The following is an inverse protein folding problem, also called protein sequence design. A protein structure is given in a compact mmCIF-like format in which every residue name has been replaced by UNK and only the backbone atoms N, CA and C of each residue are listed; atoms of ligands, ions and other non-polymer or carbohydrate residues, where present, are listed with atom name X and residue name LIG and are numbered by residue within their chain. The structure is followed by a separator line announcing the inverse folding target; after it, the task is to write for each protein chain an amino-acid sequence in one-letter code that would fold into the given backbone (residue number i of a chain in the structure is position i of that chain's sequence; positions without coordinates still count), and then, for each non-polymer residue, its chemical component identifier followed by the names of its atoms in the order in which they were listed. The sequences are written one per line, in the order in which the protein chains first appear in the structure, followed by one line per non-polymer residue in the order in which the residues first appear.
data_IF_707883370153
#
_entry.id   IF_707883370153
#
_cell.length_a   1.000
_cell.length_b   1.000
_cell.length_c   1.000
_cell.angle_alpha   90.00
_cell.angle_beta   90.00
_cell.angle_gamma   90.00
#
_symmetry.space_group_name_H-M   'P 1'
#
loop_
_entity.id
_entity.type
_entity.pdbx_description
1 polymer ?
#
# COMPACT_ATOMS: atom_id res chain seq x y z
N UNK A 1 39.65 15.88 34.24
CA UNK A 1 38.68 14.85 33.47
C UNK A 1 38.07 15.24 33.20
N UNK A 2 38.02 16.17 31.86
CA UNK A 2 37.21 16.57 30.82
C UNK A 2 36.62 16.07 30.19
N UNK A 3 35.50 16.01 30.12
CA UNK A 3 34.16 15.20 29.58
C UNK A 3 33.99 16.46 28.18
N UNK A 4 34.24 15.54 27.11
CA UNK A 4 34.19 15.80 25.86
C UNK A 4 32.84 15.75 25.14
N UNK A 5 32.05 16.27 25.48
CA UNK A 5 30.52 16.74 24.34
C UNK A 5 31.21 16.58 23.24
N UNK A 6 30.86 15.43 22.65
CA UNK A 6 30.73 15.80 21.13
C UNK A 6 29.37 16.57 20.58
N UNK A 7 29.73 17.63 20.33
CA UNK A 7 28.87 19.04 19.39
C UNK A 7 28.16 17.92 18.72
N UNK A 8 26.66 17.60 18.99
CA UNK A 8 25.89 16.99 18.53
C UNK A 8 25.96 18.20 17.41
N UNK A 9 26.01 18.21 15.99
CA UNK A 9 25.47 19.21 14.50
C UNK A 9 24.58 19.68 14.46
N UNK A 10 23.82 20.48 14.61
CA UNK A 10 22.53 20.92 14.79
C UNK A 10 21.89 20.60 13.10
N UNK A 11 22.79 21.36 12.56
CA UNK A 11 22.40 20.73 10.92
C UNK A 11 22.24 19.62 10.39
N UNK A 12 22.51 18.35 11.24
CA UNK A 12 22.29 16.81 10.86
C UNK A 12 20.72 16.75 11.56
N UNK A 13 21.02 17.59 12.75
CA UNK A 13 19.45 17.16 12.80
C UNK A 13 18.79 17.44 12.02
N UNK A 14 18.68 18.93 11.51
CA UNK A 14 17.64 19.42 10.15
C UNK A 14 17.22 19.07 8.96
N UNK A 15 18.38 18.00 8.73
CA UNK A 15 18.46 17.56 7.42
C UNK A 15 17.47 16.13 7.61
N UNK A 16 17.87 15.35 8.79
CA UNK A 16 17.15 13.87 8.97
C UNK A 16 15.43 14.35 9.35
N UNK A 17 15.42 15.38 10.05
CA UNK A 17 14.18 15.93 10.15
C UNK A 17 13.56 16.38 9.24
N UNK A 18 13.34 17.11 7.84
CA UNK A 18 13.23 17.14 6.61
C UNK A 18 12.83 16.21 5.98
N UNK A 19 14.26 15.41 5.65
CA UNK A 19 13.84 14.05 5.36
C UNK A 19 12.93 13.09 5.57
N UNK A 20 12.88 13.07 6.48
CA UNK A 20 11.24 12.33 7.23
C UNK A 20 10.36 13.04 7.00
N UNK A 21 10.25 14.11 7.22
CA UNK A 21 8.75 14.79 6.53
C UNK A 21 8.71 14.75 5.40
N UNK A 22 8.84 14.94 4.38
CA UNK A 22 9.45 14.68 3.18
C UNK A 22 8.55 13.10 2.65
N UNK A 23 9.42 11.94 3.28
CA UNK A 23 8.60 10.50 3.44
C UNK A 23 7.38 10.57 3.70
N UNK A 24 6.60 10.90 4.54
CA UNK A 24 5.47 11.32 5.28
C UNK A 24 4.75 11.84 4.69
N UNK A 25 4.89 13.10 3.62
CA UNK A 25 4.26 13.48 3.04
C UNK A 25 4.06 12.98 1.68
N UNK A 26 5.20 12.35 1.33
CA UNK A 26 4.99 11.25 0.21
C UNK A 26 3.95 10.13 0.50
N UNK A 27 4.42 9.60 1.14
CA UNK A 27 3.61 8.19 1.89
C UNK A 27 2.14 8.38 2.04
N UNK A 28 1.46 10.13 2.88
CA UNK A 28 0.24 10.72 2.65
C UNK A 28 -0.47 10.84 1.54
N UNK A 29 0.28 11.55 0.08
CA UNK A 29 0.28 11.44 -0.97
C UNK A 29 -0.35 10.47 -2.16
N UNK A 30 0.44 9.10 -1.91
CA UNK A 30 0.36 8.07 -2.37
C UNK A 30 -0.61 7.11 -2.03
N UNK A 31 -0.81 7.16 -0.45
CA UNK A 31 -1.95 7.04 0.28
C UNK A 31 -3.52 7.27 -0.15
N UNK A 32 -3.52 8.66 -0.07
CA UNK A 32 -4.49 9.21 -0.65
C UNK A 32 -5.31 9.18 -1.88
N UNK A 33 -4.43 9.08 -2.77
CA UNK A 33 -4.37 8.70 -4.65
C UNK A 33 -5.21 7.93 -4.60
N UNK A 34 -4.50 6.53 -3.55
CA UNK A 34 -4.72 5.08 -3.79
C UNK A 34 -6.58 5.30 -2.84
N UNK A 35 -6.69 6.01 -2.04
CA UNK A 35 -8.07 5.92 -0.91
C UNK A 35 -9.29 6.62 -1.82
N UNK A 36 -9.19 7.72 -2.76
CA UNK A 36 -9.87 8.09 -3.34
C UNK A 36 -10.29 7.40 -4.83
N UNK A 37 -9.23 6.40 -4.83
CA UNK A 37 -9.60 6.64 -6.65
C UNK A 37 -11.18 5.99 -7.22
N UNK A 38 -11.51 6.52 -8.23
CA UNK A 38 -12.79 6.74 -8.87
C UNK A 38 -12.58 5.43 -9.81
N UNK A 39 -13.86 4.75 -10.22
CA UNK A 39 -14.17 3.51 -11.34
C UNK A 39 -13.57 4.35 -12.84
N UNK A 40 -13.54 6.02 -13.01
CA UNK A 40 -13.44 6.73 -13.86
C UNK A 40 -12.32 6.57 -14.70
N UNK A 41 -11.36 6.56 -13.19
CA UNK A 41 -9.64 6.66 -13.24
C UNK A 41 -8.76 5.01 -13.54
N UNK A 42 -9.70 4.34 -13.65
CA UNK A 42 -9.39 3.11 -13.88
C UNK A 42 -9.54 2.49 -15.41
N UNK A 43 -7.93 1.94 -15.53
CA UNK A 43 -8.80 0.95 -16.61
C UNK A 43 -9.28 -0.54 -16.61
N UNK A 44 -10.14 -0.72 -17.17
CA UNK A 44 -11.03 -1.72 -17.77
C UNK A 44 -10.84 -3.25 -18.62
N UNK A 45 -10.44 -4.06 -18.13
CA UNK A 45 -9.76 -5.64 -18.91
C UNK A 45 -11.25 -6.18 -19.11
N UNK A 46 -11.45 -6.83 -19.73
CA UNK A 46 -12.08 -7.87 -19.94
C UNK A 46 -11.85 -8.85 -20.93
N UNK A 47 -12.05 -10.17 -20.30
CA UNK A 47 -11.54 -11.52 -21.18
C UNK A 47 -11.75 -13.05 -20.42
N UNK A 48 -10.67 -13.89 -21.23
CA UNK A 48 -10.93 -15.29 -20.48
C UNK A 48 -9.28 -15.26 -19.56
N UNK A 49 -9.57 -16.13 -18.57
CA UNK A 49 -8.29 -16.48 -17.36
C UNK A 49 -7.96 -17.55 -18.07
N UNK A 50 -6.71 -17.59 -18.72
CA UNK A 50 -5.75 -18.43 -19.48
C UNK A 50 -4.90 -19.26 -18.84
N UNK A 51 -4.65 -18.29 -17.20
CA UNK A 51 -3.64 -18.81 -16.75
C UNK A 51 -3.66 -17.89 -15.22
N UNK A 52 -3.25 -19.44 -14.14
CA UNK A 52 -3.41 -18.53 -12.95
C UNK A 52 -2.18 -19.39 -11.77
N UNK A 53 -1.41 -18.38 -11.71
CA UNK A 53 0.26 -18.72 -10.98
C UNK A 53 0.38 -17.99 -9.47
N UNK A 54 0.77 -18.80 -9.03
CA UNK A 54 0.68 -18.43 -7.19
C UNK A 54 2.06 -18.04 -7.61
N UNK A 55 2.24 -16.71 -7.00
CA UNK A 55 3.69 -16.29 -7.47
C UNK A 55 3.83 -14.82 -5.93
N UNK A 56 5.49 -15.40 -5.53
CA UNK A 56 5.46 -13.77 -3.94
C UNK A 56 5.76 -12.70 -5.07
N UNK A 57 5.06 -12.00 -3.97
CA UNK A 57 5.74 -10.75 -4.38
C UNK A 57 6.00 -9.54 -3.21
N UNK A 58 6.50 -8.32 -3.65
CA UNK A 58 6.95 -7.48 -2.48
C UNK A 58 8.93 -7.68 -2.14
N UNK A 59 9.19 -6.57 -1.58
CA UNK A 59 10.72 -6.84 -1.66
C UNK A 59 11.08 -7.62 -0.29
N UNK A 60 11.78 -9.23 -0.89
CA UNK A 60 11.84 -10.08 -0.21
C UNK A 60 11.40 -10.84 0.00
N UNK A 61 10.43 -11.07 -0.76
CA UNK A 61 9.04 -12.26 -1.38
C UNK A 61 8.35 -12.33 0.34
N UNK A 62 8.07 -11.35 0.71
CA UNK A 62 6.88 -11.62 2.02
C UNK A 62 5.49 -11.33 1.78
N UNK A 63 5.29 -11.79 0.65
CA UNK A 63 3.75 -11.61 0.57
C UNK A 63 3.34 -12.85 -0.53
N UNK A 64 2.34 -13.23 -0.43
CA UNK A 64 1.78 -13.71 -1.83
C UNK A 64 0.54 -13.36 -2.83
N UNK A 65 1.18 -13.87 -4.08
CA UNK A 65 -0.24 -13.22 -5.14
C UNK A 65 -0.63 -13.75 -5.84
N UNK A 66 -1.84 -14.00 -6.55
CA UNK A 66 -2.33 -15.13 -7.56
C UNK A 66 -2.04 -13.93 -9.04
N UNK A 67 -1.16 -14.18 -9.63
CA UNK A 67 -1.26 -13.78 -11.47
C UNK A 67 -2.17 -14.45 -11.93
N UNK A 68 -3.18 -13.47 -12.57
CA UNK A 68 -4.20 -14.06 -13.76
C UNK A 68 -3.68 -13.65 -14.83
N UNK A 69 -3.68 -14.32 -15.79
CA UNK A 69 -3.76 -13.79 -17.18
C UNK A 69 -4.63 -13.87 -17.93
N UNK A 70 -5.03 -13.03 -18.75
CA UNK A 70 -6.54 -12.92 -19.75
C UNK A 70 -5.76 -13.18 -21.11
N UNK A 71 -6.64 -13.91 -21.81
CA UNK A 71 -6.82 -14.33 -23.29
C UNK A 71 -6.28 -12.91 -24.38
N UNK A 72 -5.55 -13.21 -25.00
CA UNK A 72 -4.66 -11.85 -26.09
C UNK A 72 -4.20 -10.48 -25.29
N UNK A 73 -3.90 -10.62 -23.60
CA UNK A 73 -3.72 -10.08 -23.20
C UNK A 73 -2.18 -9.75 -22.80
N UNK A 74 -1.12 -9.54 -22.69
CA UNK A 74 0.41 -9.63 -22.65
C UNK A 74 0.85 -8.97 -21.27
N UNK A 75 -0.12 -8.97 -20.25
CA UNK A 75 0.00 -8.66 -19.01
C UNK A 75 -0.81 -9.47 -17.99
N UNK A 76 0.09 -9.46 -16.85
CA UNK A 76 -0.37 -10.41 -15.51
C UNK A 76 -1.44 -9.53 -14.65
N UNK A 77 -2.26 -9.66 -13.60
CA UNK A 77 -2.90 -8.91 -13.13
C UNK A 77 -2.72 -9.45 -11.23
N UNK A 78 -2.16 -8.97 -10.51
CA UNK A 78 -2.05 -9.58 -9.06
C UNK A 78 -3.80 -9.28 -8.02
N UNK A 79 -3.35 -10.45 -7.52
CA UNK A 79 -4.73 -10.37 -6.57
C UNK A 79 -3.45 -10.68 -5.38
N UNK A 80 -3.39 -9.82 -4.63
CA UNK A 80 -2.92 -10.08 -2.99
C UNK A 80 -3.44 -10.75 -2.32
N UNK A 81 -2.81 -11.47 -0.98
CA UNK A 81 -3.05 -12.15 0.00
C UNK A 81 -3.66 -11.13 0.93
N UNK A 82 -3.87 -9.98 1.00
CA UNK A 82 -4.38 -8.81 1.71
C UNK A 82 -6.04 -8.60 1.26
N UNK A 83 -6.32 -9.12 -0.16
CA UNK A 83 -7.32 -8.84 -0.43
C UNK A 83 -7.94 -10.48 -0.57
N UNK A 84 -8.49 -10.54 1.20
CA UNK A 84 -8.99 -12.01 1.58
C UNK A 84 -9.62 -13.18 0.99
N UNK A 85 -10.87 -11.89 0.74
CA UNK A 85 -12.06 -12.73 -0.06
C UNK A 85 -11.72 -12.90 -1.59
N UNK A 86 -11.16 -12.11 -2.47
CA UNK A 86 -10.49 -12.58 -4.05
C UNK A 86 -9.65 -13.55 -3.97
N UNK A 87 -8.91 -13.62 -2.56
CA UNK A 87 -7.23 -14.35 -2.91
C UNK A 87 -7.96 -16.12 -2.33
N UNK A 88 -9.19 -16.50 -1.55
CA UNK A 88 -9.71 -17.43 -1.04
C UNK A 88 -10.47 -17.64 -2.21
N UNK A 89 -11.12 -16.50 -2.84
CA UNK A 89 -11.75 -17.57 -3.89
C UNK A 89 -10.98 -18.17 -4.42
N UNK A 90 -10.29 -17.43 -5.49
CA UNK A 90 -9.41 -18.05 -6.68
C UNK A 90 -8.49 -19.03 -6.24
N UNK A 91 -8.16 -19.48 -4.67
CA UNK A 91 -7.56 -20.60 -4.00
C UNK A 91 -8.31 -21.54 -4.03
N UNK A 92 -9.64 -21.36 -4.07
CA UNK A 92 -11.00 -22.66 -3.93
C UNK A 92 -11.65 -22.68 -4.88
N UNK A 93 -11.27 -22.19 -5.90
CA UNK A 93 -12.10 -22.32 -7.42
C UNK A 93 -11.00 -22.40 -8.36
N UNK A 94 -11.42 -23.27 -9.45
CA UNK A 94 -11.15 -23.55 -10.27
C UNK A 94 -11.57 -21.80 -11.34
N UNK A 95 -10.96 -20.85 -11.64
CA UNK A 95 -11.19 -19.70 -12.23
C UNK A 95 -10.33 -19.71 -13.82
N UNK A 96 -9.19 -21.24 -14.14
CA UNK A 96 -9.12 -20.71 -15.55
C UNK A 96 -10.32 -21.47 -16.40
N UNK A 97 -10.41 -20.48 -17.60
CA UNK A 97 -11.60 -20.31 -18.71
C UNK A 97 -12.88 -20.03 -18.35
N UNK A 98 -12.49 -18.93 -17.21
CA UNK A 98 -14.51 -18.41 -16.32
C UNK A 98 -14.10 -16.94 -17.33
N UNK A 99 -14.74 -16.03 -18.11
CA UNK A 99 -15.05 -15.01 -17.88
C UNK A 99 -14.34 -13.96 -16.68
N UNK A 100 -13.60 -13.15 -16.78
CA UNK A 100 -12.94 -11.74 -16.01
C UNK A 100 -13.45 -10.42 -16.60
N UNK A 101 -13.53 -9.33 -15.78
CA UNK A 101 -13.66 -8.10 -15.66
C UNK A 101 -12.51 -7.69 -14.39
N UNK A 102 -12.12 -6.69 -14.90
CA UNK A 102 -11.13 -6.21 -14.00
C UNK A 102 -10.84 -4.74 -14.21
N UNK A 103 -10.83 -3.93 -12.88
CA UNK A 103 -10.39 -2.83 -12.93
C UNK A 103 -8.95 -2.54 -12.18
N UNK A 104 -8.46 -1.94 -13.19
CA UNK A 104 -6.36 -1.77 -12.51
C UNK A 104 -6.47 -0.90 -13.14
N UNK A 105 -5.09 0.19 -11.70
CA UNK A 105 -4.46 1.40 -12.20
C UNK A 105 -3.54 1.04 -13.21
N UNK A 106 -3.24 2.12 -14.62
CA UNK A 106 -2.14 1.83 -15.39
C UNK A 106 -1.02 2.66 -14.49
N UNK A 107 -0.98 3.58 -14.08
CA UNK A 107 0.06 4.38 -13.42
C UNK A 107 0.49 3.74 -11.89
N UNK A 108 -0.29 2.63 -11.82
CA UNK A 108 0.07 2.28 -10.54
C UNK A 108 0.34 0.52 -10.30
N UNK A 109 1.99 0.51 -10.99
CA UNK A 109 2.97 -0.83 -11.08
C UNK A 109 4.43 -0.13 -11.87
N UNK A 110 5.33 -1.07 -11.27
CA UNK A 110 6.19 -2.09 -10.18
C UNK A 110 7.62 -1.80 -10.14
N UNK A 111 7.43 -2.22 -8.92
CA UNK A 111 9.24 -2.54 -8.48
C UNK A 111 9.69 -3.68 -9.05
N UNK A 112 9.02 -4.67 -9.28
CA UNK A 112 10.55 -5.77 -10.12
C UNK A 112 9.32 -6.58 -11.24
N UNK A 113 10.06 -6.26 -12.34
CA UNK A 113 10.47 -7.06 -13.35
C UNK A 113 9.35 -7.95 -14.18
N UNK A 114 8.22 -8.27 -13.53
CA UNK A 114 7.02 -9.14 -14.37
C UNK A 114 5.69 -8.67 -14.63
N UNK A 115 5.55 -7.24 -15.18
CA UNK A 115 4.22 -6.82 -15.97
C UNK A 115 2.84 -6.92 -14.81
N UNK A 116 2.95 -6.89 -13.61
CA UNK A 116 1.51 -6.91 -12.74
C UNK A 116 0.85 -5.95 -12.59
N UNK A 117 -0.38 -5.72 -12.77
CA UNK A 117 -0.82 -4.35 -12.06
C UNK A 117 -1.55 -4.90 -11.13
N UNK A 118 -1.81 -3.40 -10.28
CA UNK A 118 -3.00 -3.74 -9.16
C UNK A 118 -4.11 -3.54 -9.16
N UNK A 119 -5.41 -4.64 -8.67
CA UNK A 119 -6.41 -4.95 -9.79
C UNK A 119 -7.26 -4.05 -8.07
N UNK A 120 -8.63 -3.01 -8.90
CA UNK A 120 -9.25 -2.30 -7.57
C UNK A 120 -10.49 -3.28 -7.41
N UNK A 121 -10.94 -3.36 -8.91
CA UNK A 121 -12.23 -4.87 -8.86
C UNK A 121 -12.15 -5.54 -9.33
N UNK A 122 -12.59 -6.88 -9.32
CA UNK A 122 -12.20 -8.44 -9.56
C UNK A 122 -14.33 -9.01 -9.91
N UNK A 123 -14.29 -9.44 -11.13
CA UNK A 123 -15.84 -9.73 -11.78
C UNK A 123 -14.98 -11.00 -11.90
N UNK A 124 -15.51 -12.03 -11.81
CA UNK A 124 -15.03 -13.42 -12.21
C UNK A 124 -16.86 -14.38 -12.54
N UNK A 125 -17.18 -14.53 -13.76
CA UNK A 125 -18.20 -15.31 -14.61
C UNK A 125 -19.72 -14.16 -13.50
N UNK A 126 -19.81 -13.00 -13.51
CA UNK A 126 -20.70 -12.19 -13.15
C UNK A 126 -20.83 -11.95 -11.44
N UNK A 127 -19.84 -12.94 -10.98
CA UNK A 127 -19.98 -12.87 -9.42
C UNK A 127 -18.53 -11.66 -8.99
N UNK A 128 -18.82 -10.86 -8.57
CA UNK A 128 -17.78 -9.80 -7.67
C UNK A 128 -17.01 -10.50 -6.64
N UNK A 129 -15.62 -10.30 -6.78
CA UNK A 129 -14.88 -11.10 -5.35
C UNK A 129 -13.99 -10.09 -5.38
N UNK A 130 -13.63 -8.51 -5.69
CA UNK A 130 -13.44 -7.59 -4.95
C UNK A 130 -13.54 -6.39 -5.75
N UNK A 131 -14.10 -5.58 -4.66
CA UNK A 131 -14.85 -4.31 -5.07
C UNK A 131 -13.93 -3.05 -4.64
N UNK A 132 -13.44 -1.97 -5.13
CA UNK A 132 -12.96 -0.70 -5.27
C UNK A 132 -13.61 -0.36 -3.74
N UNK A 133 -14.38 -0.54 -3.01
CA UNK A 133 -14.30 -0.25 -1.66
C UNK A 133 -13.90 -0.55 -0.93
N UNK A 134 -13.79 -2.08 -1.28
CA UNK A 134 -12.92 -2.73 -0.01
C UNK A 134 -11.49 -2.72 -0.12
N UNK A 135 -10.95 -2.62 -1.85
CA UNK A 135 -9.54 -1.89 -2.12
C UNK A 135 -9.10 -0.68 -1.61
N UNK A 136 -10.16 0.42 -1.30
CA UNK A 136 -9.87 1.88 -0.95
C UNK A 136 -10.06 1.83 0.61
N UNK A 137 -11.00 1.22 1.01
CA UNK A 137 -11.29 1.05 2.52
C UNK A 137 -9.46 0.86 3.11
N UNK A 138 -9.05 -0.03 2.97
CA UNK A 138 -7.71 -0.24 3.62
C UNK A 138 -6.46 0.74 3.28
N UNK A 139 -7.01 1.45 1.76
CA UNK A 139 -5.89 2.80 2.19
C UNK A 139 -6.36 3.67 3.08
N UNK A 140 -7.48 4.30 2.87
CA UNK A 140 -8.64 5.33 4.00
C UNK A 140 -8.13 4.72 5.41
N UNK A 141 -7.90 3.59 6.06
CA UNK A 141 -7.00 2.92 7.38
C UNK A 141 -5.68 3.65 7.47
N UNK A 142 -5.16 2.98 6.49
CA UNK A 142 -3.40 3.50 6.61
C UNK A 142 -3.23 5.29 6.17
N UNK A 143 -4.24 5.90 5.43
CA UNK A 143 -4.12 7.43 5.66
C UNK A 143 -4.43 8.11 6.65
N UNK A 144 -5.16 7.70 7.18
CA UNK A 144 -5.40 8.33 8.64
C UNK A 144 -4.40 7.62 10.05
N UNK A 145 -4.54 6.42 9.79
CA UNK A 145 -2.77 5.87 10.31
C UNK A 145 -1.75 6.97 10.38
N UNK A 146 -1.42 6.96 8.91
CA UNK A 146 -0.53 8.41 8.63
C UNK A 146 -0.36 9.73 9.07
N UNK A 147 -1.82 9.97 9.70
CA UNK A 147 -1.68 11.48 9.93
C UNK A 147 -1.77 11.08 11.84
N UNK A 148 -2.32 9.88 12.35
CA UNK A 148 -1.93 9.90 13.99
C UNK A 148 -0.52 9.79 14.39
N UNK A 149 0.27 8.81 13.54
CA UNK A 149 1.38 8.33 14.32
C UNK A 149 2.18 9.97 14.22
N UNK A 150 2.31 10.74 13.52
CA UNK A 150 3.20 12.30 13.80
C UNK A 150 2.54 12.65 15.18
N UNK A 151 1.09 12.73 14.95
CA UNK A 151 0.73 13.94 16.22
C UNK A 151 0.96 13.35 17.55
N UNK A 152 0.70 12.17 17.49
CA UNK A 152 1.50 10.80 18.89
C UNK A 152 2.79 11.04 19.36
N UNK A 153 3.78 11.39 18.26
CA UNK A 153 4.97 11.30 18.35
C UNK A 153 5.19 12.93 18.88
N UNK A 154 4.91 13.81 18.45
CA UNK A 154 5.12 15.12 18.46
C UNK A 154 4.48 15.72 20.31
N UNK A 155 3.13 15.07 20.72
CA UNK A 155 2.42 14.89 21.89
C UNK A 155 3.20 14.51 23.10
N UNK A 156 3.84 13.39 22.77
CA UNK A 156 5.09 12.43 23.51
C UNK A 156 6.37 13.58 23.79
N UNK A 157 6.86 13.87 22.88
CA UNK A 157 8.09 14.90 23.13
C UNK A 157 7.73 15.78 23.79
N UNK A 158 6.63 16.89 23.50
CA UNK A 158 5.93 17.41 24.22
C UNK A 158 6.16 17.30 25.84
N UNK A 159 5.10 15.91 26.24
CA UNK A 159 4.94 15.70 27.36
C UNK A 159 5.82 15.52 28.03
N UNK A 160 7.15 14.80 27.40
CA UNK A 160 8.39 14.52 27.81
C UNK A 160 9.43 15.89 28.20
N UNK A 161 9.03 17.20 27.48
CA UNK A 161 9.81 18.10 28.02
C UNK A 161 9.07 19.15 29.18
N UNK A 162 7.91 18.94 29.20
CA UNK A 162 6.61 19.58 30.55
C UNK A 162 7.43 19.09 31.33
N UNK A 163 7.18 17.37 31.69
CA UNK A 163 7.95 16.75 32.86
C UNK A 163 9.31 17.16 33.30
N UNK A 164 10.22 17.02 32.29
CA UNK A 164 11.50 17.57 32.86
C UNK A 164 11.75 19.42 33.19
N UNK A 165 10.59 19.92 32.25
CA UNK A 165 10.89 21.51 32.91
C UNK A 165 10.02 21.41 34.48
N UNK A 166 8.98 20.85 35.01
CA UNK A 166 8.35 21.10 36.39
C UNK A 166 9.65 20.03 37.58
N UNK A 167 10.55 19.08 37.10
CA UNK A 167 11.25 18.44 38.08
C UNK A 167 13.12 19.26 38.21
N UNK A 168 12.76 20.32 37.75
CA UNK A 168 14.13 21.60 37.29
C UNK A 168 13.30 22.73 38.12
N UNK A 169 12.41 22.90 38.90
CA UNK A 169 12.03 23.99 39.31
C UNK A 169 11.15 23.58 40.86
N UNK A 170 11.11 21.82 40.73
CA UNK A 170 11.11 21.75 42.84
C UNK A 170 12.27 21.52 42.96
#
# INVERSE_FOLDING_TARGET
MTRNKKAKNPLLGIIIFVGILFIFIHLQYTTYKRAYIQQEMLTQVQGIITNVQKIKFGRGNLSNAYALTIKDIPISFAIQDNDIEAYSFIQSNEVTGRQVNLLYNQEDFNTDKNLTFHVYEVNINGRNILSIKETTRFYKIVFYISFIIPIFFITMIIYKRRTKHNIAYT
#
